data_IF_037854686930
#
_entry.id   IF_037854686930
#
_cell.length_a   1.000
_cell.length_b   1.000
_cell.length_c   1.000
_cell.angle_alpha   90.00
_cell.angle_beta   90.00
_cell.angle_gamma   90.00
#
_symmetry.space_group_name_H-M   'P 1'
#
loop_
_entity.id
_entity.type
_entity.pdbx_description
1 polymer ?
#
# COMPACT_ATOMS: atom_id res chain seq x y z
N UNK A 1 6.77 -15.78 13.48
CA UNK A 1 5.87 -14.97 12.76
C UNK A 1 5.99 -13.29 12.92
N UNK A 2 6.74 -12.69 12.16
CA UNK A 2 6.43 -10.32 12.11
C UNK A 2 5.35 -10.68 11.91
N UNK A 3 4.47 -9.89 12.88
CA UNK A 3 2.91 -9.05 12.89
C UNK A 3 3.52 -7.99 11.60
N UNK A 4 2.23 -7.95 10.94
CA UNK A 4 2.26 -6.82 9.77
C UNK A 4 1.52 -5.39 10.43
N UNK A 5 1.94 -4.35 10.85
CA UNK A 5 1.32 -3.17 11.44
C UNK A 5 0.26 -3.11 10.11
N UNK A 6 -0.98 -1.89 10.28
CA UNK A 6 -1.70 -1.53 9.50
C UNK A 6 -1.36 -0.36 8.79
N UNK A 7 0.04 0.51 8.94
CA UNK A 7 0.70 1.12 8.13
C UNK A 7 1.91 -0.02 7.38
N UNK A 8 1.96 -0.58 7.49
CA UNK A 8 2.60 -1.32 6.72
C UNK A 8 2.09 -1.95 5.27
N UNK A 9 0.75 -2.79 6.03
CA UNK A 9 -0.71 -2.96 5.01
C UNK A 9 -1.14 -2.17 3.92
N UNK A 10 -1.00 -1.02 4.77
CA UNK A 10 -1.61 0.38 4.31
C UNK A 10 -0.29 0.86 3.04
N UNK A 11 0.71 1.00 3.28
CA UNK A 11 1.66 1.20 2.70
C UNK A 11 2.12 -0.46 1.33
N UNK A 12 2.16 -1.05 1.35
CA UNK A 12 1.83 -2.63 0.14
C UNK A 12 1.01 -2.22 -0.68
N UNK A 13 -0.34 -1.76 -0.34
CA UNK A 13 -1.76 -1.50 -1.03
C UNK A 13 -1.34 -0.19 -1.94
N UNK A 14 -1.27 0.71 -1.19
CA UNK A 14 -0.89 1.76 -2.15
C UNK A 14 0.11 1.82 -3.19
N UNK A 15 1.38 1.13 -2.80
CA UNK A 15 2.54 0.80 -3.42
C UNK A 15 2.06 -0.07 -5.04
N UNK A 16 0.82 -0.95 -4.51
CA UNK A 16 0.65 -2.02 -5.59
C UNK A 16 -0.74 -1.07 -6.26
N UNK A 17 -1.15 0.05 -5.88
CA UNK A 17 -2.03 0.88 -6.65
C UNK A 17 -1.34 1.78 -8.03
N UNK A 18 -0.20 2.15 -7.42
CA UNK A 18 0.31 3.17 -7.91
C UNK A 18 0.28 3.22 -9.38
N UNK A 19 -0.13 2.45 -10.15
CA UNK A 19 -0.34 2.25 -11.80
C UNK A 19 -1.56 1.78 -11.87
N UNK A 20 -2.40 1.49 -10.94
CA UNK A 20 -3.57 0.84 -11.03
C UNK A 20 -3.71 -0.02 -11.01
N UNK A 21 -4.79 -0.93 -10.15
CA UNK A 21 -4.61 -2.16 -9.84
C UNK A 21 -6.01 -2.74 -9.37
N UNK A 22 -6.98 -4.18 -9.92
CA UNK A 22 -7.66 -4.64 -8.85
C UNK A 22 -7.65 -5.04 -7.75
N UNK A 23 -8.83 -5.37 -7.68
CA UNK A 23 -9.03 -5.84 -5.98
C UNK A 23 -8.16 -7.22 -6.02
N UNK A 24 -8.33 -8.03 -6.68
CA UNK A 24 -7.56 -9.29 -6.80
C UNK A 24 -6.08 -8.97 -6.39
N UNK A 25 -5.54 -8.41 -7.41
CA UNK A 25 -4.26 -8.20 -7.53
C UNK A 25 -3.70 -7.41 -6.34
N UNK A 26 -4.44 -6.70 -5.47
CA UNK A 26 -4.13 -6.32 -4.42
C UNK A 26 -4.17 -7.03 -2.82
N UNK A 27 -4.96 -7.30 -3.01
CA UNK A 27 -5.61 -8.97 -1.99
C UNK A 27 -4.12 -9.82 -2.13
N UNK A 28 -3.99 -10.08 -3.42
CA UNK A 28 -2.17 -11.21 -3.37
C UNK A 28 -1.24 -10.38 -2.91
N UNK A 29 -0.98 -9.18 -3.39
CA UNK A 29 -0.02 -8.46 -3.32
C UNK A 29 0.54 -8.37 -1.64
N UNK A 30 -1.09 -8.03 -0.99
CA UNK A 30 -0.76 -7.78 0.44
C UNK A 30 -1.24 -9.11 1.04
N UNK A 31 -1.23 -9.82 0.97
CA UNK A 31 -1.77 -11.39 1.29
C UNK A 31 -2.74 -10.93 2.37
N UNK A 32 -4.16 -10.51 1.58
CA UNK A 32 -5.35 -10.40 2.84
C UNK A 32 -6.09 -11.28 1.89
N UNK A 33 -7.28 -11.49 3.15
CA UNK A 33 -8.31 -12.33 2.70
C UNK A 33 -9.01 -11.52 1.67
N UNK A 34 -10.35 -11.92 1.33
CA UNK A 34 -11.18 -11.22 0.40
C UNK A 34 -11.92 -10.43 1.65
N UNK A 35 -12.27 -10.58 2.74
CA UNK A 35 -13.03 -9.98 3.54
C UNK A 35 -12.57 -8.73 3.92
N UNK A 36 -11.00 -9.24 4.28
CA UNK A 36 -9.63 -7.78 4.87
C UNK A 36 -9.37 -6.99 3.26
N UNK A 37 -9.23 -7.25 2.56
CA UNK A 37 -8.91 -6.04 1.37
C UNK A 37 -10.04 -5.34 0.73
N UNK A 38 -11.57 -6.09 1.57
CA UNK A 38 -12.38 -4.86 1.42
C UNK A 38 -12.67 -3.76 1.99
N UNK A 39 -12.38 -4.07 3.24
CA UNK A 39 -12.24 -3.41 4.42
C UNK A 39 -11.17 -2.27 4.24
N UNK A 40 -9.92 -2.63 3.51
CA UNK A 40 -9.29 -1.56 3.54
C UNK A 40 -9.20 -0.93 2.42
N UNK A 41 -9.88 -1.48 1.23
CA UNK A 41 -10.61 -0.60 0.24
C UNK A 41 -11.42 0.36 0.62
N UNK A 42 -12.77 0.25 1.29
CA UNK A 42 -13.70 1.05 1.62
C UNK A 42 -12.77 1.93 2.38
N UNK A 43 -12.17 1.76 3.33
CA UNK A 43 -11.29 2.94 4.29
C UNK A 43 -10.36 3.53 3.49
N UNK A 44 -9.38 3.29 2.50
CA UNK A 44 -8.82 4.32 1.75
C UNK A 44 -9.62 4.97 0.55
N UNK A 45 -10.65 4.33 0.11
CA UNK A 45 -11.73 5.31 -0.34
C UNK A 45 -12.08 6.59 -0.05
N UNK A 46 -13.06 6.06 1.25
CA UNK A 46 -13.72 6.59 2.07
C UNK A 46 -12.53 8.03 2.57
N UNK A 47 -11.36 7.31 2.95
CA UNK A 47 -10.49 8.67 3.25
C UNK A 47 -9.50 9.68 2.42
N UNK A 48 -9.55 9.00 0.89
CA UNK A 48 -8.66 9.72 0.04
C UNK A 48 -7.72 9.27 -0.22
N UNK A 49 -6.95 8.20 0.11
CA UNK A 49 -5.93 7.71 -0.32
C UNK A 49 -5.36 6.56 -1.29
N UNK A 50 -6.72 6.40 -2.00
CA UNK A 50 -7.41 5.59 -2.99
C UNK A 50 -8.26 5.95 -4.25
N UNK A 51 -8.17 6.05 -5.30
CA UNK A 51 -9.59 6.70 -6.02
C UNK A 51 -10.04 5.30 -7.10
N UNK A 52 -11.15 4.92 -6.75
CA UNK A 52 -11.53 3.54 -7.58
C UNK A 52 -12.05 4.40 -8.81
N UNK A 53 -11.84 3.86 -9.80
CA UNK A 53 -12.42 3.94 -11.15
C UNK A 53 -13.26 3.10 -11.98
N UNK A 54 -14.65 3.39 -11.67
CA UNK A 54 -15.93 2.55 -12.30
C UNK A 54 -15.34 2.24 -13.57
N UNK A 55 -15.90 0.99 -14.00
CA UNK A 55 -15.73 0.56 -15.77
C UNK A 55 -14.36 -0.16 -15.74
N UNK A 56 -13.17 0.74 -15.35
CA UNK A 56 -11.74 -0.40 -15.07
C UNK A 56 -12.00 -1.02 -13.99
N UNK A 57 -12.69 -1.13 -12.73
CA UNK A 57 -12.18 -1.65 -12.00
C UNK A 57 -10.85 -1.71 -10.86
N UNK A 58 -10.21 -0.80 -11.33
CA UNK A 58 -8.73 -0.15 -11.04
C UNK A 58 -8.93 1.25 -9.56
N UNK A 59 -8.16 0.56 -8.62
CA UNK A 59 -7.50 1.47 -7.96
C UNK A 59 -6.34 2.24 -7.59
N UNK A 60 -6.48 3.61 -7.84
CA UNK A 60 -5.23 3.76 -8.33
C UNK A 60 -5.06 5.08 -7.23
N UNK A 61 -4.06 5.16 -6.55
CA UNK A 61 -3.28 6.43 -5.27
C UNK A 61 -3.28 7.63 -5.91
N UNK A 62 -4.10 8.37 -5.02
CA UNK A 62 -4.40 9.87 -4.81
C UNK A 62 -2.75 10.74 -4.52
N UNK A 63 -2.70 11.65 -4.75
CA UNK A 63 -1.90 12.35 -4.31
C UNK A 63 -1.64 12.78 -2.63
N UNK A 64 -2.98 12.39 -1.55
CA UNK A 64 -2.84 11.89 -0.49
C UNK A 64 -2.34 10.48 -0.19
N UNK A 65 -2.33 9.78 -0.96
CA UNK A 65 -1.85 8.28 -0.70
C UNK A 65 -0.40 8.27 -0.91
N UNK A 66 -0.29 9.07 -2.16
CA UNK A 66 1.36 9.40 -2.66
C UNK A 66 2.22 9.75 -0.79
N UNK A 67 1.19 10.96 -0.31
CA UNK A 67 2.14 11.61 0.94
C UNK A 67 1.84 11.00 1.82
N UNK A 68 0.82 9.69 2.15
CA UNK A 68 1.23 8.81 3.21
C UNK A 68 2.65 7.95 3.09
N UNK A 69 2.45 7.55 2.14
CA UNK A 69 4.37 6.81 1.43
C UNK A 69 5.07 7.74 1.56
N UNK A 70 5.23 8.37 1.64
CA UNK A 70 6.71 9.48 1.79
C UNK A 70 6.76 9.45 3.24
N UNK A 71 5.70 9.78 3.95
CA UNK A 71 5.79 9.86 5.34
C UNK A 71 6.15 8.58 6.22
N UNK A 72 6.06 7.75 5.53
CA UNK A 72 6.02 6.16 5.71
C UNK A 72 7.24 5.72 5.82
N UNK A 73 8.01 6.01 4.86
CA UNK A 73 9.17 5.88 4.81
C UNK A 73 9.78 6.83 5.26
N UNK A 74 10.34 8.02 5.67
CA UNK A 74 10.62 8.90 6.85
C UNK A 74 10.49 8.16 8.36
N UNK A 75 9.43 7.96 8.40
CA UNK A 75 8.97 7.61 9.63
C UNK A 75 9.67 6.18 9.79
N UNK A 76 10.16 5.47 8.82
CA UNK A 76 11.00 3.80 8.65
C UNK A 76 12.37 4.16 9.15
N UNK A 77 12.59 4.87 7.92
CA UNK A 77 14.62 5.49 8.73
C UNK A 77 14.68 5.52 9.70
N UNK A 78 14.13 6.84 10.40
CA UNK A 78 13.79 6.87 11.66
C UNK A 78 13.75 6.10 12.86
N UNK A 79 12.98 4.95 12.28
CA UNK A 79 12.76 4.18 13.72
C UNK A 79 13.85 2.64 13.40
N UNK A 80 14.09 2.84 11.92
CA UNK A 80 14.92 1.37 11.83
C UNK A 80 16.36 1.42 10.84
N UNK A 81 16.86 2.98 11.63
CA UNK A 81 18.64 3.34 10.55
C UNK A 81 18.75 2.10 10.09
N UNK A 82 18.78 1.39 8.72
CA UNK A 82 19.36 0.48 8.16
C UNK A 82 18.47 -0.35 7.38
N UNK A 83 17.20 -0.28 7.14
CA UNK A 83 16.49 -0.97 6.47
C UNK A 83 16.97 -0.53 4.79
N UNK A 84 17.28 0.32 4.42
CA UNK A 84 17.68 1.02 3.03
C UNK A 84 18.49 0.50 2.16
N UNK A 85 19.92 -0.44 3.59
CA UNK A 85 20.68 -0.84 2.38
C UNK A 85 20.33 -2.48 1.77
N UNK A 86 19.72 -2.86 2.37
CA UNK A 86 18.99 -4.13 1.86
C UNK A 86 18.13 -4.11 0.70
N UNK A 87 17.40 -2.70 0.06
CA UNK A 87 16.34 -2.82 -1.06
C UNK A 87 17.36 -2.54 -2.44
N UNK A 88 18.32 -1.72 -1.81
CA UNK A 88 19.78 -1.45 -2.56
C UNK A 88 20.55 -2.70 -3.98
N UNK A 89 20.49 -3.79 -2.46
CA UNK A 89 21.11 -4.73 -3.10
C UNK A 89 20.26 -5.89 -3.56
N UNK A 90 18.91 -5.90 -4.00
CA UNK A 90 18.20 -7.01 -4.53
C UNK A 90 17.68 -6.17 -6.12
N UNK A 91 17.67 -5.28 -6.57
CA UNK A 91 17.68 -5.34 -7.98
C UNK A 91 19.11 -5.54 -8.56
N UNK A 92 19.36 -6.05 -9.07
CA UNK A 92 20.25 -7.37 -10.39
C UNK A 92 19.01 -7.63 -11.35
#
# INVERSE_FOLDING_TARGET
MRYRSRAEITAVILQSAAGGATKTRLMYKAFLSYAQIKEYLRFLVENGFVKYEEGTQLYKVTPRGRQFLRINEEINELVNPGHNEKLKTIEF
#
